data_IF_068934992202
#
_entry.id   IF_068934992202
#
_cell.length_a   1.000
_cell.length_b   1.000
_cell.length_c   1.000
_cell.angle_alpha   90.00
_cell.angle_beta   90.00
_cell.angle_gamma   90.00
#
_symmetry.space_group_name_H-M   'P 1'
#
loop_
_entity.id
_entity.type
_entity.pdbx_description
1 polymer ?
#
# COMPACT_ATOMS: atom_id res chain seq x y z
N UNK A 1 -0.92 3.44 -6.10
CA UNK A 1 -0.08 3.58 -5.28
C UNK A 1 1.04 2.04 -5.14
N UNK A 2 0.17 0.90 -5.52
CA UNK A 2 1.39 -0.56 -6.33
C UNK A 2 1.89 0.02 -7.46
N UNK A 3 1.83 0.40 -8.57
CA UNK A 3 2.13 0.59 -9.39
C UNK A 3 3.71 1.56 -9.42
N UNK A 4 3.68 2.28 -8.19
CA UNK A 4 4.93 3.25 -8.14
C UNK A 4 5.69 3.01 -7.68
N UNK A 5 5.19 1.80 -5.96
CA UNK A 5 6.25 1.18 -5.68
C UNK A 5 6.75 -0.49 -5.95
N UNK A 6 6.55 -0.88 -7.30
CA UNK A 6 6.76 -1.78 -7.94
C UNK A 6 7.50 -1.37 -8.58
N UNK A 7 7.49 -0.02 -9.15
CA UNK A 7 8.24 0.58 -10.22
C UNK A 7 9.48 1.69 -9.86
N UNK A 8 9.66 1.60 -8.52
CA UNK A 8 11.14 2.01 -7.78
C UNK A 8 11.54 0.67 -7.51
N UNK A 9 11.28 -0.62 -7.91
CA UNK A 9 11.50 -1.76 -7.45
C UNK A 9 11.77 -2.72 -5.80
N UNK A 10 10.30 -1.99 -5.53
CA UNK A 10 10.22 -2.55 -4.16
C UNK A 10 9.34 -4.04 -4.40
N UNK A 11 9.58 -4.90 -3.43
CA UNK A 11 9.23 -6.17 -3.32
C UNK A 11 7.43 -5.98 -2.60
N UNK A 12 5.84 -5.84 -3.45
CA UNK A 12 4.80 -5.43 -2.83
C UNK A 12 4.18 -6.35 -2.45
N UNK A 13 3.83 -6.63 -1.17
CA UNK A 13 3.07 -7.71 -1.07
C UNK A 13 0.93 -6.79 -0.88
N UNK A 14 0.05 -7.11 -1.69
CA UNK A 14 -0.84 -6.48 -1.62
C UNK A 14 -2.04 -7.58 -0.99
N UNK A 15 -3.09 -6.55 0.23
CA UNK A 15 -4.48 -7.52 0.61
C UNK A 15 -5.43 -6.93 -0.32
N UNK A 16 -5.71 -8.19 -1.03
CA UNK A 16 -7.37 -8.08 -1.81
C UNK A 16 -8.15 -9.14 -2.18
N UNK A 17 -9.03 -9.33 -2.24
CA UNK A 17 -10.53 -10.84 -2.29
C UNK A 17 -9.47 -11.17 -3.98
N UNK A 18 -9.28 -12.49 -3.65
CA UNK A 18 -8.90 -13.37 -4.29
C UNK A 18 -9.42 -12.89 -6.34
N UNK A 19 -10.33 -12.49 -6.35
CA UNK A 19 -11.04 -11.80 -7.85
C UNK A 19 -10.52 -11.03 -8.47
N UNK A 20 -9.81 -10.09 -7.75
CA UNK A 20 -8.68 -8.55 -7.82
C UNK A 20 -6.88 -9.37 -8.15
N UNK A 21 -6.78 -10.58 -7.72
CA UNK A 21 -5.37 -11.19 -7.60
C UNK A 21 -4.83 -11.01 -9.08
N UNK A 22 -4.99 -12.00 -10.80
CA UNK A 22 -4.91 -11.59 -11.64
C UNK A 22 -4.38 -10.13 -12.38
N UNK A 23 -5.31 -9.69 -11.85
CA UNK A 23 -5.36 -7.77 -12.39
C UNK A 23 -4.38 -7.29 -11.64
N UNK A 24 -4.39 -7.59 -10.28
CA UNK A 24 -3.24 -7.13 -9.25
C UNK A 24 -2.12 -7.15 -9.67
N UNK A 25 -1.36 -8.66 -9.84
CA UNK A 25 -0.35 -9.03 -10.74
C UNK A 25 0.31 -8.35 -11.96
N UNK A 26 -0.59 -7.63 -12.39
CA UNK A 26 0.09 -7.35 -13.70
C UNK A 26 0.07 -5.79 -13.51
N UNK A 27 -0.27 -5.02 -12.05
CA UNK A 27 0.44 -3.78 -11.89
C UNK A 27 1.37 -4.10 -11.08
N UNK A 28 1.58 -5.16 -10.88
CA UNK A 28 3.47 -5.46 -10.36
C UNK A 28 3.35 -6.13 -8.55
N UNK A 29 2.32 -6.34 -8.09
CA UNK A 29 2.15 -7.13 -7.07
C UNK A 29 3.07 -8.60 -6.67
N UNK A 30 3.58 -8.55 -5.93
CA UNK A 30 4.06 -9.63 -5.78
C UNK A 30 4.09 -10.73 -5.15
N UNK A 31 2.89 -10.22 -3.52
CA UNK A 31 2.36 -10.92 -3.36
C UNK A 31 1.40 -10.65 -2.96
N UNK A 32 0.34 -11.58 -3.01
CA UNK A 32 -1.28 -11.62 -2.73
C UNK A 32 -1.78 -12.36 -1.73
N UNK A 33 -2.63 -11.34 -0.63
CA UNK A 33 -3.01 -11.81 0.53
C UNK A 33 -4.95 -11.93 0.22
N UNK A 34 -5.43 -12.80 -0.36
CA UNK A 34 -7.11 -12.85 0.19
C UNK A 34 -7.40 -12.64 1.41
N UNK A 35 -7.43 -11.53 2.20
CA UNK A 35 -7.64 -10.68 3.30
C UNK A 35 -9.16 -11.74 3.96
N UNK A 36 -10.04 -11.84 2.84
CA UNK A 36 -11.85 -12.56 3.57
C UNK A 36 -11.56 -13.57 3.85
N UNK A 37 -10.01 -14.97 3.62
CA UNK A 37 -9.73 -16.01 3.48
C UNK A 37 -8.84 -16.08 4.76
N UNK A 38 -8.36 -15.16 5.27
CA UNK A 38 -7.27 -15.55 6.28
C UNK A 38 -6.78 -13.85 7.14
N UNK A 39 -6.07 -14.09 8.15
CA UNK A 39 -5.51 -12.54 8.37
C UNK A 39 -4.38 -12.48 7.74
N UNK A 40 -3.90 -10.98 7.60
CA UNK A 40 -3.44 -10.63 6.79
C UNK A 40 -2.09 -10.70 7.90
N UNK A 41 -2.14 -10.27 9.13
CA UNK A 41 -1.14 -9.83 9.58
C UNK A 41 -0.43 -11.10 10.17
N UNK A 42 -1.10 -12.51 10.06
CA UNK A 42 -0.79 -13.57 10.13
C UNK A 42 -0.02 -13.97 9.33
N UNK A 43 -0.66 -13.75 7.49
CA UNK A 43 -0.04 -14.47 6.43
C UNK A 43 1.41 -13.78 6.34
N UNK A 44 1.60 -12.50 6.92
CA UNK A 44 2.84 -12.00 6.68
C UNK A 44 3.63 -12.18 7.47
N UNK A 45 3.38 -13.15 8.45
CA UNK A 45 4.53 -13.02 9.39
C UNK A 45 4.64 -14.52 9.15
N UNK A 46 4.07 -15.54 8.67
CA UNK A 46 4.24 -16.82 8.05
C UNK A 46 5.29 -16.95 6.52
N UNK A 47 5.19 -16.03 6.07
CA UNK A 47 5.60 -15.91 4.53
C UNK A 47 7.36 -14.89 5.16
N UNK A 48 7.44 -13.72 6.30
CA UNK A 48 8.12 -12.69 6.04
C UNK A 48 8.42 -12.74 8.16
N UNK A 49 9.01 -14.02 8.85
CA UNK A 49 8.98 -14.23 10.23
C UNK A 49 9.18 -13.24 10.72
N UNK A 50 10.21 -11.82 10.52
CA UNK A 50 10.39 -10.70 10.99
C UNK A 50 9.45 -9.26 11.02
N UNK A 51 8.41 -9.74 10.04
CA UNK A 51 7.32 -8.70 9.75
C UNK A 51 7.98 -7.85 8.23
N UNK A 52 7.19 -6.88 7.46
CA UNK A 52 7.46 -5.86 6.81
C UNK A 52 7.95 -4.56 6.83
N UNK A 53 8.58 -3.96 5.77
CA UNK A 53 9.97 -3.04 6.28
C UNK A 53 8.25 -1.81 6.71
N UNK A 54 7.71 -1.87 5.83
CA UNK A 54 6.78 -0.79 5.69
C UNK A 54 5.32 -1.31 5.29
N UNK A 55 3.67 -0.59 5.83
CA UNK A 55 2.82 -0.82 5.55
C UNK A 55 2.11 1.12 4.78
N UNK A 56 1.65 0.66 3.23
CA UNK A 56 0.81 1.92 3.26
C UNK A 56 -0.86 1.28 3.63
N UNK A 57 -1.41 2.16 4.60
CA UNK A 57 -3.09 2.20 4.70
C UNK A 57 -3.66 2.66 4.36
N UNK A 58 -4.72 2.52 3.85
CA UNK A 58 -6.27 3.13 3.33
C UNK A 58 -7.15 2.67 3.82
N UNK A 59 -7.55 2.03 4.57
CA UNK A 59 -8.73 1.54 5.27
C UNK A 59 -8.57 2.21 6.64
N UNK A 60 -7.98 2.56 7.86
CA UNK A 60 -8.27 2.87 8.74
C UNK A 60 -8.86 1.60 9.69
N UNK A 61 -9.05 2.16 10.96
CA UNK A 61 -9.39 1.72 11.98
C UNK A 61 -8.45 0.16 12.56
N UNK A 62 -9.49 -0.58 12.90
CA UNK A 62 -9.11 -2.14 12.96
C UNK A 62 -7.74 -2.46 11.85
N UNK A 63 -8.06 -2.26 10.90
CA UNK A 63 -7.04 -2.63 9.66
C UNK A 63 -5.93 -1.95 9.77
N UNK A 64 -5.80 -1.09 10.01
CA UNK A 64 -4.31 -0.16 10.59
C UNK A 64 -4.02 -0.54 11.89
N UNK A 65 -5.00 -0.99 12.84
CA UNK A 65 -4.09 -1.51 14.14
C UNK A 65 -3.56 -3.24 13.96
N UNK A 66 -3.97 -3.45 12.96
CA UNK A 66 -3.68 -4.79 12.85
C UNK A 66 -2.02 -5.16 11.52
N UNK A 67 -1.89 -3.58 10.93
CA UNK A 67 -1.55 -3.06 9.92
C UNK A 67 0.15 -3.30 10.70
N UNK A 68 0.11 -2.55 12.02
CA UNK A 68 1.00 -2.14 13.37
C UNK A 68 1.70 -3.38 13.45
N UNK A 69 0.78 -4.34 13.45
CA UNK A 69 1.11 -6.13 13.91
C UNK A 69 2.11 -7.06 13.12
N UNK A 70 1.71 -6.22 12.18
CA UNK A 70 2.66 -7.22 10.82
C UNK A 70 4.11 -5.78 10.17
N UNK A 71 4.31 -4.96 11.25
CA UNK A 71 5.61 -4.62 10.58
C UNK A 71 6.58 -4.59 11.79
N UNK A 72 7.66 -4.79 11.12
CA UNK A 72 8.61 -5.04 11.85
C UNK A 72 9.62 -4.00 12.93
N UNK A 73 10.07 -4.21 13.52
CA UNK A 73 10.79 -3.64 14.29
C UNK A 73 11.06 -2.30 13.81
N UNK A 74 11.19 -0.95 14.21
CA UNK A 74 11.60 0.28 12.91
C UNK A 74 11.32 0.24 12.13
N UNK A 75 10.09 -0.29 11.57
CA UNK A 75 9.41 -0.57 10.44
C UNK A 75 8.14 0.87 10.06
N UNK A 76 7.73 0.63 9.12
CA UNK A 76 6.92 2.09 9.42
C UNK A 76 5.57 1.82 8.91
N UNK A 77 4.44 2.90 9.43
CA UNK A 77 3.33 2.31 9.00
C UNK A 77 2.66 4.15 8.67
N UNK A 78 2.52 4.44 7.41
CA UNK A 78 1.97 5.45 6.36
C UNK A 78 0.62 5.27 6.41
N UNK A 79 -0.34 6.26 6.88
CA UNK A 79 -1.98 5.96 6.10
C UNK A 79 -2.24 7.68 5.70
N UNK A 80 -2.88 7.18 5.30
CA UNK A 80 -3.90 8.63 4.37
C UNK A 80 -5.44 8.93 5.12
N UNK A 81 -5.71 7.62 6.15
CA UNK A 81 -6.72 7.96 7.06
C UNK A 81 -6.84 8.54 8.59
N UNK A 82 -7.90 9.05 8.73
CA UNK A 82 -7.40 9.38 10.40
C UNK A 82 -6.99 8.43 11.31
N UNK A 83 -6.06 8.72 12.62
CA UNK A 83 -5.95 7.52 12.77
C UNK A 83 -6.49 7.96 14.54
N UNK A 84 -7.58 8.76 14.67
CA UNK A 84 -8.06 8.56 15.76
C UNK A 84 -8.50 7.53 17.04
N UNK A 85 -8.32 6.30 16.38
CA UNK A 85 -8.88 4.99 16.56
C UNK A 85 -7.50 3.77 17.10
N UNK A 86 -6.23 4.28 16.48
CA UNK A 86 -4.81 3.83 16.91
C UNK A 86 -4.09 4.48 17.50
N UNK A 87 -3.39 3.49 19.28
CA UNK A 87 -2.40 4.07 19.63
C UNK A 87 -1.40 3.47 18.94
N UNK A 88 -0.16 4.29 18.42
CA UNK A 88 1.25 3.88 18.50
C UNK A 88 2.18 3.06 19.41
N UNK A 89 2.25 1.78 18.56
CA UNK A 89 3.37 1.08 19.26
C UNK A 89 4.47 1.85 18.81
N UNK A 90 5.39 1.37 20.37
CA UNK A 90 6.91 2.94 20.31
C UNK A 90 8.03 2.69 19.37
N UNK A 91 7.83 1.24 18.68
CA UNK A 91 8.82 0.59 18.25
C UNK A 91 8.28 1.06 16.31
N UNK A 92 7.61 2.18 16.14
CA UNK A 92 7.11 2.14 14.61
C UNK A 92 7.08 3.45 14.68
N UNK A 93 7.02 3.85 13.53
CA UNK A 93 6.77 5.31 12.84
C UNK A 93 5.89 5.55 12.36
N UNK A 94 4.62 6.17 12.52
CA UNK A 94 3.47 6.17 11.91
C UNK A 94 3.08 7.52 11.35
N UNK A 95 3.21 8.13 9.74
CA UNK A 95 2.99 9.04 9.52
C UNK A 95 1.86 9.03 8.59
N UNK A 96 0.88 10.29 9.18
CA UNK A 96 0.07 10.76 8.48
C UNK A 96 -0.09 11.74 7.26
N UNK A 97 -0.23 11.53 5.90
CA UNK A 97 -0.52 12.07 4.91
C UNK A 97 -1.64 12.40 4.47
N UNK A 98 -1.79 13.53 4.60
CA UNK A 98 -3.01 14.77 4.28
C UNK A 98 -2.44 14.87 2.85
N UNK A 99 -3.25 14.22 1.94
CA UNK A 99 -2.66 15.37 0.44
C UNK A 99 -4.28 16.41 -0.01
N UNK A 100 -3.58 17.48 0.41
CA UNK A 100 -4.18 18.58 -0.27
C UNK A 100 -4.14 18.93 -1.31
N UNK A 101 -5.16 18.93 -2.46
CA UNK A 101 -5.22 18.84 -3.81
C UNK A 101 -4.56 20.31 -4.02
N UNK A 102 -3.59 20.43 -4.52
CA UNK A 102 -3.11 21.48 -5.07
C UNK A 102 -3.10 21.11 -6.84
N UNK A 103 -3.51 22.32 -7.69
CA UNK A 103 -4.16 22.13 -8.96
C UNK A 103 -2.36 22.19 -9.62
N UNK A 104 -1.44 22.99 -9.08
CA UNK A 104 -0.32 22.80 -9.64
C UNK A 104 0.37 21.82 -9.44
N UNK A 105 0.56 20.56 -8.89
CA UNK A 105 1.11 19.23 -8.80
C UNK A 105 0.37 18.03 -9.46
N UNK A 106 -1.34 18.52 -9.55
CA UNK A 106 -1.83 17.81 -11.05
C UNK A 106 -1.41 18.01 -12.05
N UNK A 107 -0.73 18.93 -12.57
CA UNK A 107 -0.12 19.53 -14.01
C UNK A 107 1.03 18.95 -14.25
N UNK A 108 1.55 18.82 -12.97
CA UNK A 108 3.09 17.82 -13.37
C UNK A 108 2.64 16.35 -13.45
N UNK A 109 1.61 15.89 -13.11
CA UNK A 109 1.39 14.74 -13.24
C UNK A 109 0.94 14.39 -14.48
N UNK A 110 0.19 15.52 -15.54
CA UNK A 110 -0.13 15.65 -16.48
C UNK A 110 1.09 15.00 -17.92
N UNK A 111 2.56 15.80 -17.68
CA UNK A 111 3.30 15.75 -18.11
C UNK A 111 4.00 14.33 -18.30
N UNK A 112 3.71 13.65 -17.15
CA UNK A 112 4.52 12.31 -16.96
C UNK A 112 3.30 11.10 -17.70
N UNK A 113 2.29 11.49 -18.41
CA UNK A 113 1.19 10.76 -18.86
C UNK A 113 1.04 10.97 -20.15
N UNK A 114 1.87 12.22 -20.84
CA UNK A 114 2.07 12.29 -22.03
C UNK A 114 2.62 11.66 -23.35
N UNK A 115 3.57 10.77 -23.05
CA UNK A 115 4.33 9.82 -23.40
C UNK A 115 2.98 8.57 -24.21
N UNK A 116 1.72 8.68 -23.53
CA UNK A 116 0.86 7.85 -24.19
C UNK A 116 -0.13 8.54 -25.07
N UNK A 117 0.29 8.23 -25.85
CA UNK A 117 -0.45 8.71 -27.50
C UNK A 117 -0.82 7.37 -27.63
N UNK A 118 -2.19 7.24 -27.43
CA UNK A 118 -2.65 5.71 -28.48
C UNK A 118 -2.91 7.03 -29.59
N UNK A 119 -2.02 6.70 -30.27
CA UNK A 119 -1.56 6.51 -31.62
C UNK A 119 -3.17 5.93 -32.17
N UNK A 120 -3.96 6.74 -32.94
CA UNK A 120 -5.23 6.32 -33.81
C UNK A 120 -4.77 5.08 -35.02
N UNK A 121 -5.76 4.47 -34.88
CA UNK A 121 -6.81 4.16 -36.07
C UNK A 121 -6.36 3.27 -37.35
N UNK A 122 -7.06 2.56 -38.04
CA UNK A 122 -8.69 2.98 -38.81
C UNK A 122 -9.50 2.83 -37.87
#
# INVERSE_FOLDING_TARGET
MLQLAAHVGAHVMVTARSEHHPYLQQLGASELIDYTQTDFAEAVHTAHPEGIDAVLDCVGGETAARSMQAVRERGRLVTIVDLEQVTPTCHIDTHVFYIRPDGRQLAELTKLVEPWSVDGSP
#
